data_IF_130873236877
#
_entry.id   IF_130873236877
#
_cell.length_a   1.000
_cell.length_b   1.000
_cell.length_c   1.000
_cell.angle_alpha   90.00
_cell.angle_beta   90.00
_cell.angle_gamma   90.00
#
_symmetry.space_group_name_H-M   'P 1'
#
loop_
_entity.id
_entity.type
_entity.pdbx_description
1 polymer ?
#
# COMPACT_ATOMS: atom_id res chain seq x y z
N UNK A 1 -3.31 18.11 -8.31
CA UNK A 1 -4.14 18.42 -7.15
C UNK A 1 -4.00 17.77 -6.20
N UNK A 2 -3.82 18.25 -4.68
CA UNK A 2 -3.79 17.77 -3.61
C UNK A 2 -5.20 17.16 -3.14
N UNK A 3 -4.99 15.53 -2.70
CA UNK A 3 -6.40 14.81 -2.12
C UNK A 3 -7.08 15.53 -1.30
N UNK A 4 -8.66 14.68 -1.19
CA UNK A 4 -9.07 15.50 -0.18
C UNK A 4 -9.11 15.10 1.27
N UNK A 5 -8.21 14.61 1.71
CA UNK A 5 -7.41 14.53 3.16
C UNK A 5 -6.34 15.15 3.58
N UNK A 6 -6.16 15.26 5.00
CA UNK A 6 -5.11 16.24 5.81
C UNK A 6 -4.10 16.14 5.20
N UNK A 7 -3.42 15.05 5.11
CA UNK A 7 -2.19 14.42 4.40
C UNK A 7 -2.03 13.31 3.69
N UNK A 8 -1.45 13.05 2.30
CA UNK A 8 -1.15 12.54 1.74
C UNK A 8 -0.15 11.25 1.69
N UNK A 9 0.21 10.19 0.95
CA UNK A 9 1.55 9.51 1.35
C UNK A 9 2.71 10.67 0.75
N UNK A 10 3.81 9.98 1.53
CA UNK A 10 3.64 8.72 2.24
C UNK A 10 3.10 8.72 3.79
N UNK A 11 2.78 9.64 3.98
CA UNK A 11 2.09 9.59 5.65
C UNK A 11 1.22 8.18 5.93
N UNK A 12 1.10 7.64 6.73
CA UNK A 12 -0.03 6.52 6.83
C UNK A 12 -1.37 7.10 7.34
N UNK A 13 -1.79 8.50 7.36
CA UNK A 13 -3.05 9.15 7.67
C UNK A 13 -4.12 8.83 6.39
N UNK A 14 -3.94 8.22 5.36
CA UNK A 14 -4.93 7.96 4.75
C UNK A 14 -5.46 6.52 4.65
N UNK A 15 -4.55 5.24 5.00
CA UNK A 15 -4.97 4.27 5.92
C UNK A 15 -5.25 4.29 7.19
N UNK A 16 -4.97 5.31 7.96
CA UNK A 16 -5.73 5.00 9.08
C UNK A 16 -6.73 5.49 9.56
N UNK A 17 -7.07 6.67 8.07
CA UNK A 17 -8.18 7.35 8.79
C UNK A 17 -9.52 6.05 7.76
N UNK A 18 -9.21 5.60 6.36
CA UNK A 18 -10.11 4.21 6.56
C UNK A 18 -10.11 2.97 7.50
N UNK A 19 -9.09 2.50 7.78
CA UNK A 19 -9.05 1.63 8.91
C UNK A 19 -10.51 2.24 9.84
N UNK A 20 -10.33 3.29 10.40
CA UNK A 20 -10.94 4.18 11.48
C UNK A 20 -12.25 4.47 10.88
N UNK A 21 -12.50 4.88 9.75
CA UNK A 21 -13.83 5.14 9.35
C UNK A 21 -15.07 4.00 8.79
N UNK A 22 -14.18 2.66 8.14
CA UNK A 22 -14.84 1.13 7.74
C UNK A 22 -14.75 0.67 9.07
N UNK A 23 -13.97 0.77 10.65
CA UNK A 23 -14.12 -0.39 11.47
C UNK A 23 -13.28 -1.23 11.23
N UNK A 24 -12.68 -1.34 10.43
CA UNK A 24 -11.50 -2.33 9.44
C UNK A 24 -10.12 -2.45 10.09
N UNK A 25 -9.43 -3.80 10.91
CA UNK A 25 -8.53 -3.92 11.74
C UNK A 25 -7.54 -4.26 10.59
N UNK A 26 -6.59 -3.49 11.09
CA UNK A 26 -5.50 -3.02 9.89
C UNK A 26 -4.68 -4.65 9.03
N UNK A 27 -5.03 -5.76 9.96
CA UNK A 27 -4.02 -6.80 9.44
C UNK A 27 -5.12 -7.42 8.54
N UNK A 28 -6.16 -6.85 8.07
CA UNK A 28 -7.22 -6.96 7.20
C UNK A 28 -7.62 -6.03 6.03
N UNK A 29 -6.27 -5.05 5.99
CA UNK A 29 -5.91 -4.16 5.16
C UNK A 29 -4.55 -4.66 4.13
N UNK A 30 -4.63 -4.60 2.89
CA UNK A 30 -3.74 -4.81 1.68
C UNK A 30 -3.52 -3.50 0.84
N UNK A 31 -2.21 -2.88 1.13
CA UNK A 31 -2.20 -1.35 0.12
C UNK A 31 -1.98 -1.88 -1.15
N UNK A 32 -1.92 -2.02 -2.22
CA UNK A 32 -1.82 -2.03 -3.81
C UNK A 32 -1.38 -0.53 -4.08
N UNK A 33 0.10 -0.74 -4.18
CA UNK A 33 0.66 0.21 -5.34
C UNK A 33 2.01 0.06 -5.94
N UNK A 34 2.94 0.97 -6.92
CA UNK A 34 3.92 0.95 -7.30
C UNK A 34 4.58 1.61 -7.29
N UNK A 35 4.66 2.17 -5.95
CA UNK A 35 5.83 3.33 -5.76
C UNK A 35 6.29 3.01 -4.29
N UNK A 36 7.76 4.04 -4.08
CA UNK A 36 8.24 3.73 -3.00
C UNK A 36 7.31 4.69 -1.88
N UNK A 37 6.47 5.51 -2.33
CA UNK A 37 5.47 6.51 -1.64
C UNK A 37 4.26 5.18 -1.14
N UNK A 38 3.95 4.54 -1.55
CA UNK A 38 2.99 3.13 -1.38
C UNK A 38 3.67 2.45 -0.40
N UNK A 39 4.27 1.92 -0.66
CA UNK A 39 5.32 0.80 0.45
C UNK A 39 5.61 2.04 2.23
N UNK A 40 6.24 3.28 1.77
CA UNK A 40 6.66 3.68 2.90
C UNK A 40 4.97 4.30 3.86
N UNK A 41 4.33 4.56 3.14
CA UNK A 41 2.77 4.45 3.85
C UNK A 41 2.42 3.38 4.06
N UNK A 42 2.07 2.25 3.66
CA UNK A 42 1.95 0.76 4.16
C UNK A 42 2.90 0.47 5.60
N UNK A 43 3.96 0.31 5.45
CA UNK A 43 4.86 0.44 6.17
C UNK A 43 5.23 1.41 7.89
N UNK A 44 4.49 2.44 7.45
CA UNK A 44 4.15 3.51 8.70
C UNK A 44 2.89 3.20 9.14
N UNK A 45 2.05 2.55 8.33
CA UNK A 45 0.45 2.03 8.67
C UNK A 45 0.33 0.94 9.46
N UNK A 46 1.20 0.14 9.55
CA UNK A 46 1.72 -0.92 9.58
C UNK A 46 0.42 -2.08 8.99
N UNK A 47 0.54 -1.91 7.44
CA UNK A 47 -0.39 -3.09 6.65
C UNK A 47 0.16 -3.27 5.90
N UNK A 48 -0.18 -4.93 5.67
CA UNK A 48 0.15 -5.15 4.67
C UNK A 48 0.37 -4.44 2.82
N UNK A 49 1.69 -4.95 2.28
CA UNK A 49 1.95 -3.84 0.87
C UNK A 49 1.77 -5.21 -0.28
N UNK A 50 1.27 -4.89 -1.33
CA UNK A 50 1.08 -5.58 -2.63
C UNK A 50 2.41 -4.71 -3.92
N UNK A 51 3.23 -4.86 -4.26
CA UNK A 51 4.15 -3.92 -4.71
C UNK A 51 3.83 -4.35 -6.31
N UNK A 52 3.09 -3.47 -7.14
CA UNK A 52 3.16 -3.60 -8.55
C UNK A 52 4.74 -3.49 -9.39
N UNK A 53 5.03 -4.54 -9.48
CA UNK A 53 7.26 -3.76 -9.43
C UNK A 53 6.59 -3.43 -11.41
N UNK A 54 5.69 -3.07 -12.21
CA UNK A 54 6.20 -2.87 -13.40
C UNK A 54 5.55 -1.44 -13.74
N UNK A 55 5.22 -0.44 -12.14
CA UNK A 55 4.91 1.05 -12.87
C UNK A 55 5.88 2.03 -12.59
N UNK A 56 5.70 3.09 -12.18
CA UNK A 56 6.10 4.53 -12.56
C UNK A 56 7.77 4.55 -10.82
N UNK A 57 7.36 3.63 -9.65
CA UNK A 57 8.25 4.03 -8.71
C UNK A 57 9.86 3.12 -8.90
N UNK A 58 10.73 4.04 -7.98
CA UNK A 58 12.06 3.50 -8.04
C UNK A 58 11.86 2.06 -7.27
N UNK A 59 12.31 1.19 -8.18
CA UNK A 59 12.23 -0.33 -7.77
C UNK A 59 13.26 -0.71 -6.54
N UNK A 60 14.50 0.11 -6.43
CA UNK A 60 15.26 -0.51 -5.55
C UNK A 60 14.73 0.27 -3.98
N UNK A 61 14.02 1.70 -4.32
CA UNK A 61 13.71 2.37 -2.58
C UNK A 61 12.04 1.48 -2.51
N UNK A 62 11.52 0.88 -3.19
CA UNK A 62 10.30 0.49 -3.19
C UNK A 62 10.54 -0.86 -2.24
N UNK A 63 11.36 -1.62 -2.85
CA UNK A 63 12.44 -3.03 -2.24
C UNK A 63 13.09 -2.85 -0.61
N UNK A 64 13.52 -1.99 0.06
CA UNK A 64 13.93 -1.34 0.99
C UNK A 64 12.55 -1.74 1.71
N UNK A 65 11.57 -1.46 1.95
CA UNK A 65 10.53 -1.18 2.48
C UNK A 65 9.85 -2.59 2.99
N UNK A 66 10.24 -3.87 2.19
CA UNK A 66 10.29 -5.33 2.18
C UNK A 66 8.96 -5.37 2.23
N UNK A 67 7.76 -5.41 0.62
CA UNK A 67 6.77 -5.16 -0.02
C UNK A 67 6.29 -7.00 0.33
N UNK A 68 5.23 -7.25 1.43
CA UNK A 68 4.49 -8.32 1.61
C UNK A 68 4.11 -9.13 0.56
N UNK A 69 3.78 -8.40 -0.98
CA UNK A 69 3.78 -9.25 -2.20
C UNK A 69 4.59 -8.38 -3.29
N UNK A 70 4.98 -9.32 -4.33
CA UNK A 70 5.50 -8.53 -4.85
C UNK A 70 4.43 -8.96 -6.56
N UNK A 71 4.38 -8.54 -7.50
CA UNK A 71 3.32 -8.61 -8.87
C UNK A 71 3.83 -7.87 -9.91
N UNK A 72 4.01 -8.65 -10.81
CA UNK A 72 4.54 -8.21 -12.26
C UNK A 72 2.93 -8.35 -13.16
N UNK A 73 1.96 -8.20 -12.83
CA UNK A 73 0.38 -7.88 -13.04
C UNK A 73 -0.43 -8.37 -12.45
N UNK A 74 -1.27 -7.15 -12.49
CA UNK A 74 -2.74 -6.79 -11.82
C UNK A 74 -3.60 -8.21 -11.24
N UNK A 75 -3.58 -9.11 -12.16
CA UNK A 75 -3.74 -10.39 -11.68
C UNK A 75 -3.39 -11.54 -10.84
N UNK A 76 -2.01 -11.19 -10.73
CA UNK A 76 -1.26 -11.40 -9.46
C UNK A 76 -1.64 -11.55 -7.97
N UNK A 77 -2.68 -10.21 -7.88
CA UNK A 77 -3.69 -10.02 -7.01
C UNK A 77 -4.10 -10.80 -6.71
N UNK A 78 -4.72 -12.04 -7.19
CA UNK A 78 -6.11 -12.74 -7.05
C UNK A 78 -5.58 -14.23 -6.32
N UNK A 79 -4.16 -13.88 -6.82
CA UNK A 79 -3.05 -15.05 -5.54
C UNK A 79 -3.34 -15.27 -4.19
N UNK A 80 -3.14 -13.89 -3.74
CA UNK A 80 -2.88 -13.44 -2.49
C UNK A 80 -4.49 -13.08 -1.49
N UNK A 81 -5.14 -12.26 -2.12
CA UNK A 81 -6.17 -12.38 -1.59
C UNK A 81 -7.07 -13.75 -1.51
N UNK A 82 -7.80 -13.43 -0.02
CA UNK A 82 -8.80 -14.56 0.12
C UNK A 82 -10.16 -13.96 0.09
N UNK A 83 -11.38 -14.62 -0.54
CA UNK A 83 -13.33 -14.12 -0.46
C UNK A 83 -13.32 -15.00 0.91
#
# INVERSE_FOLDING_TARGET
GRGDLKKDKPDAYPINYISKKYRINKKNILLVGDSQYDAECAARAGVDFFYLNYGYGDKNKTKKFKPTYIGEKMFDLLKVIKL
#
